data_IF_559116853445
#
_entry.id   IF_559116853445
#
_cell.length_a   1.000
_cell.length_b   1.000
_cell.length_c   1.000
_cell.angle_alpha   90.00
_cell.angle_beta   90.00
_cell.angle_gamma   90.00
#
_symmetry.space_group_name_H-M   'P 1'
#
loop_
_entity.id
_entity.type
_entity.pdbx_description
1 polymer ?
#
# COMPACT_ATOMS: atom_id res chain seq x y z
N UNK A 1 2.62 16.72 -7.52
CA UNK A 1 3.15 15.53 -6.97
C UNK A 1 1.28 14.62 -7.48
N UNK A 2 1.36 13.83 -8.40
CA UNK A 2 -0.44 13.35 -8.95
C UNK A 2 -0.19 11.64 -8.17
N UNK A 3 -1.01 12.23 -7.23
CA UNK A 3 -1.77 11.02 -6.26
C UNK A 3 -2.63 9.84 -7.11
N UNK A 4 -2.11 8.53 -7.63
CA UNK A 4 -2.84 7.98 -7.96
C UNK A 4 -4.38 7.29 -6.92
N UNK A 5 -5.48 7.89 -7.00
CA UNK A 5 -6.68 7.58 -6.22
C UNK A 5 -7.01 5.75 -5.99
N UNK A 6 -6.64 5.06 -6.89
CA UNK A 6 -6.58 3.85 -6.60
C UNK A 6 -6.38 3.03 -7.82
N UNK A 7 -5.36 2.05 -7.84
CA UNK A 7 -5.11 1.27 -9.21
C UNK A 7 -5.61 -0.18 -9.17
N UNK A 8 -6.44 -0.82 -8.37
CA UNK A 8 -7.35 -1.99 -8.23
C UNK A 8 -7.06 -2.62 -7.04
N UNK A 9 -7.94 -3.84 -7.36
CA UNK A 9 -8.35 -4.93 -6.49
C UNK A 9 -7.58 -6.21 -6.44
N UNK A 10 -6.58 -6.41 -5.84
CA UNK A 10 -5.85 -7.62 -5.92
C UNK A 10 -6.03 -8.45 -5.01
N UNK A 11 -6.40 -10.10 -5.70
CA UNK A 11 -6.29 -11.11 -4.58
C UNK A 11 -5.12 -11.84 -4.54
N UNK A 12 -4.37 -12.29 -3.20
CA UNK A 12 -3.43 -12.35 -2.51
C UNK A 12 -3.77 -13.65 -2.33
N UNK A 13 -2.54 -14.69 -2.13
CA UNK A 13 -2.61 -15.61 -1.10
C UNK A 13 -1.53 -15.29 0.09
N UNK A 14 -2.51 -15.66 1.35
CA UNK A 14 -1.53 -15.12 2.29
C UNK A 14 -1.93 -16.63 3.39
N UNK A 15 -0.39 -17.09 4.36
CA UNK A 15 -0.49 -18.03 5.34
C UNK A 15 -1.00 -17.27 6.56
N UNK A 16 -1.69 -17.81 7.16
CA UNK A 16 -2.19 -17.63 8.80
C UNK A 16 -1.01 -17.88 9.85
N UNK A 17 -0.90 -17.77 11.00
CA UNK A 17 -0.42 -18.01 11.74
C UNK A 17 -0.04 -19.73 12.12
N UNK A 18 -1.10 -20.26 11.57
CA UNK A 18 -1.20 -22.20 11.76
C UNK A 18 -0.19 -22.14 10.06
N UNK A 19 -0.18 -21.42 9.59
CA UNK A 19 0.97 -21.92 8.22
C UNK A 19 -0.16 -22.42 7.40
N UNK A 20 -1.92 -22.00 6.97
CA UNK A 20 -2.93 -22.23 6.20
C UNK A 20 -3.15 -21.49 5.40
N UNK A 21 -3.32 -21.64 4.20
CA UNK A 21 -3.53 -20.87 3.14
C UNK A 21 -4.58 -20.26 2.79
N UNK A 22 -4.90 -18.99 2.67
CA UNK A 22 -5.95 -18.28 2.37
C UNK A 22 -6.46 -17.04 1.34
N UNK A 23 -6.93 -16.29 0.76
CA UNK A 23 -6.88 -15.58 -0.17
C UNK A 23 -6.97 -13.99 0.87
N UNK A 24 -6.70 -13.55 0.66
CA UNK A 24 -7.13 -11.95 1.04
C UNK A 24 -7.16 -10.74 -0.33
N UNK A 25 -8.21 -10.10 -0.36
CA UNK A 25 -8.67 -9.14 -1.27
C UNK A 25 -7.91 -7.74 -0.67
N UNK A 26 -6.92 -7.04 -1.87
CA UNK A 26 -6.04 -6.08 -1.54
C UNK A 26 -6.74 -4.80 -2.34
N UNK A 27 -6.60 -3.65 -1.81
CA UNK A 27 -6.79 -2.29 -2.25
C UNK A 27 -5.79 -2.06 -2.29
N UNK A 28 -5.29 -1.78 -3.57
CA UNK A 28 -3.58 -1.33 -3.86
C UNK A 28 -3.96 0.35 -4.52
N UNK A 29 -3.10 1.16 -3.67
CA UNK A 29 -2.81 2.46 -4.19
C UNK A 29 -1.41 2.97 -4.34
N UNK A 30 -1.11 3.91 -5.32
CA UNK A 30 0.46 4.16 -5.33
C UNK A 30 0.46 5.57 -5.99
N UNK A 31 1.66 6.47 -5.24
CA UNK A 31 1.86 7.42 -5.70
C UNK A 31 3.75 7.73 -5.27
N UNK A 32 3.91 9.07 -6.61
CA UNK A 32 5.32 9.22 -6.19
C UNK A 32 5.33 10.40 -4.72
N UNK A 33 6.33 10.03 -3.93
CA UNK A 33 6.70 10.89 -2.69
C UNK A 33 8.33 11.26 -2.72
N UNK A 34 8.24 13.41 -2.48
CA UNK A 34 9.81 12.54 -2.02
C UNK A 34 9.65 12.56 -0.63
N UNK A 35 11.06 11.89 -0.72
CA UNK A 35 11.36 11.60 0.67
C UNK A 35 12.43 12.72 1.26
N UNK A 36 12.78 13.41 2.18
CA UNK A 36 13.87 14.46 2.03
C UNK A 36 14.79 13.72 3.52
N UNK A 37 16.08 14.09 3.04
CA UNK A 37 16.94 13.51 3.72
C UNK A 37 16.72 14.05 5.71
N UNK A 38 17.31 13.76 6.36
CA UNK A 38 17.13 13.93 8.22
C UNK A 38 17.72 15.50 8.20
N UNK A 39 17.04 15.92 9.09
CA UNK A 39 17.14 17.47 8.69
C UNK A 39 18.52 17.78 8.69
N UNK A 40 19.54 17.34 9.59
CA UNK A 40 20.92 17.84 9.63
C UNK A 40 21.60 17.30 8.53
N UNK A 41 21.28 16.54 7.27
CA UNK A 41 21.79 16.52 6.11
C UNK A 41 21.62 16.79 4.87
N UNK A 42 20.42 17.99 5.30
CA UNK A 42 19.50 18.74 3.83
C UNK A 42 20.22 19.23 2.79
N UNK A 43 21.03 19.93 3.73
CA UNK A 43 22.01 20.63 2.93
C UNK A 43 23.69 20.08 1.84
N UNK A 44 23.14 18.82 2.33
CA UNK A 44 24.31 17.98 1.62
C UNK A 44 23.97 17.02 0.49
N UNK A 45 22.42 16.31 0.62
CA UNK A 45 21.93 15.62 0.12
C UNK A 45 20.71 15.56 -0.73
N UNK A 46 20.27 15.54 -1.67
CA UNK A 46 19.20 15.99 -2.56
C UNK A 46 18.09 15.22 -1.78
N UNK A 47 16.85 15.71 -2.18
CA UNK A 47 15.20 14.80 -1.84
C UNK A 47 15.23 13.37 -2.74
N UNK A 48 14.79 12.18 -2.24
CA UNK A 48 14.77 11.49 -3.21
C UNK A 48 13.17 11.05 -3.38
N UNK A 49 12.73 10.80 -4.71
CA UNK A 49 11.78 10.53 -5.56
C UNK A 49 11.46 9.04 -5.16
N UNK A 50 11.26 8.31 -4.34
CA UNK A 50 10.32 7.09 -4.18
C UNK A 50 9.03 6.89 -4.85
N UNK A 51 8.32 5.38 -4.82
CA UNK A 51 7.21 4.93 -5.17
C UNK A 51 6.67 4.47 -4.35
N UNK A 52 5.73 4.79 -3.30
CA UNK A 52 5.14 4.48 -2.52
C UNK A 52 4.06 3.34 -2.90
N UNK A 53 4.24 2.10 -2.36
CA UNK A 53 3.00 0.96 -2.40
C UNK A 53 2.09 1.29 -1.38
N UNK A 54 1.00 1.53 -1.34
CA UNK A 54 0.07 0.84 -0.16
C UNK A 54 -0.67 0.40 -0.65
N UNK A 55 -0.62 -0.77 0.26
CA UNK A 55 -2.38 -2.12 0.45
C UNK A 55 -2.75 -1.81 1.34
N UNK A 56 -4.21 -2.20 1.15
CA UNK A 56 -4.36 -2.47 2.30
C UNK A 56 -5.88 -3.73 2.36
N UNK A 57 -6.33 -4.24 3.10
CA UNK A 57 -6.82 -5.40 3.00
C UNK A 57 -8.59 -4.95 3.44
N UNK A 58 -9.41 -5.41 2.07
CA UNK A 58 -10.70 -4.82 1.88
C UNK A 58 -11.26 -6.04 2.93
N UNK A 59 -11.82 -5.58 3.99
CA UNK A 59 -13.01 -6.56 4.73
C UNK A 59 -14.21 -6.58 3.59
N UNK A 60 -14.62 -7.84 3.35
CA UNK A 60 -15.92 -8.34 3.28
C UNK A 60 -17.03 -6.97 3.89
N UNK A 61 -17.84 -6.68 2.81
CA UNK A 61 -18.80 -6.13 3.24
C UNK A 61 -19.96 -6.91 3.89
N UNK A 62 -20.38 -6.50 5.25
CA UNK A 62 -21.45 -7.13 5.78
C UNK A 62 -22.47 -7.74 4.43
N UNK A 63 -22.52 -9.15 4.34
CA UNK A 63 -23.64 -9.68 3.52
C UNK A 63 -25.06 -9.04 3.61
N UNK A 64 -25.61 -8.22 2.65
CA UNK A 64 -26.54 -7.86 3.47
C UNK A 64 -27.62 -9.02 2.74
N UNK A 65 -28.22 -10.01 3.68
CA UNK A 65 -28.66 -10.87 3.66
C UNK A 65 -30.06 -10.34 2.88
N UNK A 66 -30.25 -11.33 1.88
CA UNK A 66 -31.46 -11.31 0.64
C UNK A 66 -32.34 -12.19 1.01
#
# INVERSE_FOLDING_TARGET
MQQVRCRGLHQVQVRDGKGDCRLAMLELRYSRVPIPPPRAKQARYPALTLTMLHASERMPSPSTGS
#
